data_IF_151630313312
#
_entry.id   IF_151630313312
#
_cell.length_a   1.000
_cell.length_b   1.000
_cell.length_c   1.000
_cell.angle_alpha   90.00
_cell.angle_beta   90.00
_cell.angle_gamma   90.00
#
_symmetry.space_group_name_H-M   'P 1'
#
loop_
_entity.id
_entity.type
_entity.pdbx_description
1 polymer ?
#
# COMPACT_ATOMS: atom_id res chain seq x y z
N UNK A 1 16.51 29.66 41.07
CA UNK A 1 17.90 28.42 41.11
C UNK A 1 17.09 27.09 41.33
N UNK A 2 17.51 26.07 40.81
CA UNK A 2 18.38 26.22 39.33
C UNK A 2 18.87 24.49 39.36
N UNK A 3 18.84 23.73 38.20
CA UNK A 3 19.07 22.53 37.78
C UNK A 3 18.64 21.26 38.11
N UNK A 4 17.68 20.90 37.08
CA UNK A 4 17.71 19.57 36.30
C UNK A 4 17.40 19.44 34.94
N UNK A 5 18.44 20.48 34.28
CA UNK A 5 18.40 20.80 33.13
C UNK A 5 18.61 18.90 32.37
N UNK A 6 18.22 18.91 30.90
CA UNK A 6 18.83 18.34 29.64
C UNK A 6 18.15 16.89 29.79
N UNK A 7 18.02 16.47 28.52
CA UNK A 7 17.90 14.88 27.86
C UNK A 7 16.48 14.94 28.11
N UNK A 8 15.46 15.00 26.67
CA UNK A 8 16.17 14.89 25.47
C UNK A 8 15.14 15.76 24.35
N UNK A 9 15.88 16.60 24.39
CA UNK A 9 15.44 17.32 22.91
C UNK A 9 15.48 16.51 21.70
N UNK A 10 14.51 15.99 21.13
CA UNK A 10 14.04 15.31 19.99
C UNK A 10 13.59 16.53 18.82
N UNK A 11 14.28 17.49 18.37
CA UNK A 11 13.46 18.16 17.39
C UNK A 11 12.80 17.13 16.22
N UNK A 12 12.05 16.77 16.20
CA UNK A 12 11.24 16.40 15.28
C UNK A 12 11.59 17.15 14.03
N UNK A 13 12.54 17.37 13.29
CA UNK A 13 12.97 17.54 12.24
C UNK A 13 11.44 17.03 11.48
N UNK A 14 10.05 17.76 11.34
CA UNK A 14 9.24 17.39 10.32
C UNK A 14 10.17 17.71 8.78
N UNK A 15 10.69 16.86 8.50
CA UNK A 15 11.15 16.61 7.13
C UNK A 15 9.55 16.97 6.14
N UNK A 16 9.82 18.34 5.62
CA UNK A 16 9.34 19.16 5.06
C UNK A 16 9.06 18.30 3.55
N UNK A 17 8.41 17.70 3.51
CA UNK A 17 7.98 16.68 1.78
C UNK A 17 8.92 17.74 1.16
N UNK A 18 10.16 17.05 0.62
CA UNK A 18 10.78 17.50 -0.70
C UNK A 18 10.48 17.19 -1.38
N UNK A 19 9.21 18.35 -2.45
CA UNK A 19 8.88 17.96 -3.48
C UNK A 19 9.64 17.67 -5.04
N UNK A 20 10.73 17.57 -4.68
CA UNK A 20 11.61 16.68 -5.91
C UNK A 20 12.05 15.28 -5.59
N UNK A 21 11.20 14.58 -4.62
CA UNK A 21 11.37 13.19 -4.66
C UNK A 21 10.41 12.64 -5.14
N UNK A 22 10.96 11.40 -6.36
CA UNK A 22 9.88 10.66 -6.85
C UNK A 22 8.89 9.82 -5.82
N UNK A 23 7.63 9.90 -5.94
CA UNK A 23 6.75 9.49 -5.04
C UNK A 23 6.06 7.90 -5.80
N UNK A 24 6.12 6.92 -4.92
CA UNK A 24 5.58 5.65 -5.01
C UNK A 24 4.49 4.88 -3.85
N UNK A 25 3.24 4.75 -4.23
CA UNK A 25 2.23 3.88 -3.62
C UNK A 25 1.97 2.77 -3.70
N UNK A 26 2.14 1.63 -2.54
CA UNK A 26 2.17 0.43 -2.22
C UNK A 26 0.93 0.67 -2.02
N UNK A 27 -0.38 -0.30 -3.20
CA UNK A 27 -1.29 -0.78 -2.68
C UNK A 27 -1.32 -1.98 -2.33
N UNK A 28 -1.96 -2.33 -1.15
CA UNK A 28 -1.95 -4.10 -0.79
C UNK A 28 -3.34 -3.92 0.26
N UNK A 29 -3.65 -5.23 0.20
CA UNK A 29 -4.95 -5.24 1.17
C UNK A 29 -4.07 -5.09 2.73
N UNK A 30 -3.15 -6.56 2.79
CA UNK A 30 -2.19 -6.58 3.86
C UNK A 30 -1.19 -5.88 4.24
N UNK A 31 -0.73 -4.98 5.06
CA UNK A 31 0.74 -4.73 5.43
C UNK A 31 0.63 -4.83 6.79
N UNK A 32 1.76 -4.48 7.05
CA UNK A 32 2.20 -4.60 8.99
C UNK A 32 1.33 -3.40 9.62
N UNK A 33 0.75 -3.73 10.52
CA UNK A 33 1.43 -4.30 11.93
C UNK A 33 0.71 -5.94 11.59
N UNK A 34 -0.07 -6.22 10.83
CA UNK A 34 -0.37 -7.92 10.48
C UNK A 34 0.56 -8.31 9.99
N UNK A 35 0.84 -9.66 10.61
CA UNK A 35 1.86 -10.82 10.82
C UNK A 35 1.54 -11.46 9.64
N UNK A 36 2.78 -11.32 8.49
CA UNK A 36 3.09 -12.73 7.63
C UNK A 36 4.14 -12.32 6.85
N UNK A 37 4.03 -13.38 5.85
CA UNK A 37 5.77 -12.72 4.83
C UNK A 37 5.33 -11.91 3.60
N UNK A 38 4.10 -11.86 2.92
CA UNK A 38 4.34 -10.82 2.06
C UNK A 38 4.30 -9.38 2.88
N UNK A 39 3.79 -9.23 4.02
CA UNK A 39 3.20 -8.12 4.45
C UNK A 39 4.99 -7.77 4.91
N UNK A 40 5.53 -8.34 5.72
CA UNK A 40 6.98 -8.11 6.17
C UNK A 40 8.10 -7.97 4.68
N UNK A 41 8.11 -8.41 3.43
CA UNK A 41 8.55 -8.39 1.82
C UNK A 41 8.23 -7.18 1.95
N UNK A 42 7.29 -6.98 2.06
CA UNK A 42 6.24 -5.37 1.30
C UNK A 42 7.11 -3.77 2.34
N UNK A 43 7.22 -4.10 3.20
CA UNK A 43 7.36 -2.83 4.02
C UNK A 43 9.16 -3.07 4.14
N UNK A 44 9.59 -4.03 4.11
CA UNK A 44 11.03 -4.18 3.78
C UNK A 44 11.53 -3.80 2.36
N UNK A 45 10.88 -4.09 1.07
CA UNK A 45 10.50 -3.44 -0.21
C UNK A 45 10.66 -1.39 -0.10
N UNK A 46 9.48 -1.31 0.88
CA UNK A 46 9.48 0.24 0.96
C UNK A 46 10.56 0.97 1.72
N UNK A 47 11.01 0.20 2.50
CA UNK A 47 12.65 0.68 3.27
C UNK A 47 13.20 1.00 2.42
N UNK A 48 13.76 0.36 1.63
CA UNK A 48 14.49 -0.09 0.67
C UNK A 48 14.60 0.74 -0.51
N UNK A 49 13.40 0.93 -1.10
CA UNK A 49 12.61 2.55 -1.59
C UNK A 49 13.28 3.64 -0.84
N UNK A 50 12.44 3.78 0.12
CA UNK A 50 13.26 5.40 0.53
C UNK A 50 14.71 5.65 0.79
N UNK A 51 15.50 4.50 1.34
CA UNK A 51 16.92 4.41 1.11
C UNK A 51 17.33 4.39 -0.31
N UNK A 52 16.32 4.39 -1.40
CA UNK A 52 17.25 4.98 -2.77
C UNK A 52 16.68 6.17 -3.37
N UNK A 53 15.87 6.74 -2.56
CA UNK A 53 15.29 8.36 -2.18
C UNK A 53 13.94 8.49 -3.37
N UNK A 54 13.55 7.35 -2.84
CA UNK A 54 11.66 7.58 -3.05
C UNK A 54 11.18 8.09 -1.66
N UNK A 55 10.14 8.93 -2.03
CA UNK A 55 9.11 8.98 -1.39
C UNK A 55 7.61 7.65 -1.19
N UNK A 56 7.79 7.40 -0.06
CA UNK A 56 6.77 5.71 0.06
C UNK A 56 5.55 6.34 0.85
N UNK A 57 4.50 5.89 0.30
CA UNK A 57 3.22 5.68 0.86
C UNK A 57 2.40 4.19 0.63
N UNK A 58 1.86 3.59 1.87
CA UNK A 58 1.18 2.26 1.88
C UNK A 58 -0.20 2.81 1.60
N UNK A 59 -1.26 2.45 0.98
CA UNK A 59 -2.62 2.18 0.81
C UNK A 59 -3.24 1.17 1.05
N UNK A 60 -3.29 0.45 2.04
CA UNK A 60 -4.21 -0.74 2.79
C UNK A 60 -5.06 -0.84 3.62
N UNK A 61 -5.68 -2.16 4.09
CA UNK A 61 -6.91 -1.96 5.05
C UNK A 61 -6.20 -1.76 6.46
N UNK A 62 -7.07 -1.96 7.73
CA UNK A 62 -7.32 -1.68 8.72
C UNK A 62 -6.74 -2.95 8.94
N UNK A 63 -6.04 -3.08 9.96
CA UNK A 63 -5.41 -4.69 9.82
C UNK A 63 -6.56 -5.12 10.57
N UNK A 64 -6.53 -6.79 10.09
CA UNK A 64 -7.67 -7.14 10.40
C UNK A 64 -7.13 -8.91 10.44
N UNK A 65 -5.61 -9.18 9.66
CA UNK A 65 -5.02 -10.52 9.90
C UNK A 65 -4.45 -11.19 10.91
N UNK A 66 -4.46 -12.47 11.50
CA UNK A 66 -5.38 -13.14 11.15
C UNK A 66 -6.43 -13.48 11.56
N UNK A 67 -6.94 -12.75 12.70
CA UNK A 67 -8.20 -12.62 13.55
C UNK A 67 -9.47 -12.39 12.88
N UNK A 68 -9.57 -11.74 11.71
CA UNK A 68 -10.71 -11.75 10.78
C UNK A 68 -11.23 -10.27 11.57
N UNK A 69 -11.35 -9.52 12.79
CA UNK A 69 -11.15 -8.55 13.67
C UNK A 69 -10.32 -7.15 13.44
N UNK A 70 -11.30 -6.30 13.07
CA UNK A 70 -10.09 -5.21 13.08
C UNK A 70 -9.05 -4.98 14.44
N UNK A 71 -8.09 -4.43 14.20
CA UNK A 71 -7.15 -4.37 15.79
C UNK A 71 -8.14 -3.10 16.52
N UNK A 72 -7.85 -3.79 17.98
CA UNK A 72 -8.31 -2.63 18.41
C UNK A 72 -7.97 -0.79 18.67
N UNK A 73 -6.80 -0.94 18.27
CA UNK A 73 -6.41 0.36 18.03
C UNK A 73 -7.16 1.50 16.46
N UNK A 74 -8.28 0.69 16.00
CA UNK A 74 -8.02 1.46 14.69
C UNK A 74 -10.28 1.16 14.82
N UNK A 75 -10.91 2.34 14.24
CA UNK A 75 -11.99 2.41 14.31
C UNK A 75 -12.45 1.94 12.76
N UNK A 76 -13.58 0.95 13.30
CA UNK A 76 -13.96 0.07 12.24
C UNK A 76 -14.08 0.50 10.99
N UNK A 77 -14.98 1.79 11.75
CA UNK A 77 -15.91 2.57 10.30
C UNK A 77 -15.08 3.99 9.83
N UNK A 78 -14.20 4.40 10.13
CA UNK A 78 -12.82 5.70 9.73
C UNK A 78 -11.63 5.15 9.00
N UNK A 79 -11.04 5.85 8.17
CA UNK A 79 -9.70 5.20 7.53
C UNK A 79 -9.01 5.96 8.87
N UNK A 80 -7.78 5.57 8.49
CA UNK A 80 -6.48 5.86 9.79
C UNK A 80 -5.39 6.50 8.82
N UNK A 81 -4.40 6.80 8.97
CA UNK A 81 -2.80 7.50 9.18
C UNK A 81 -2.39 7.21 9.88
N UNK A 82 -1.28 6.15 9.92
CA UNK A 82 -0.19 6.19 10.35
C UNK A 82 1.24 5.46 10.08
N UNK A 83 2.46 5.82 10.50
CA UNK A 83 3.73 5.28 10.18
C UNK A 83 3.65 3.95 10.29
N UNK A 84 4.47 3.20 9.70
CA UNK A 84 5.16 2.23 9.76
C UNK A 84 6.85 2.02 9.38
N UNK A 85 7.34 1.92 10.30
CA UNK A 85 8.64 2.49 10.28
C UNK A 85 9.07 3.66 9.09
N UNK A 86 9.39 3.79 8.16
CA UNK A 86 9.85 5.11 7.34
C UNK A 86 8.15 5.44 6.44
N UNK A 87 7.29 4.36 6.42
CA UNK A 87 6.37 4.18 5.27
C UNK A 87 5.25 4.88 6.20
N UNK A 88 4.29 5.95 5.49
CA UNK A 88 3.48 6.36 5.77
C UNK A 88 1.77 5.73 5.54
N UNK A 89 1.42 4.94 5.90
CA UNK A 89 0.20 4.00 5.97
C UNK A 89 -0.81 4.38 5.82
N UNK A 90 -1.89 4.58 5.06
CA UNK A 90 -3.26 5.39 4.77
C UNK A 90 -3.89 3.42 5.01
N UNK A 91 -4.83 3.79 5.88
CA UNK A 91 -5.69 2.57 5.87
C UNK A 91 -6.98 2.58 5.85
N UNK A 92 -8.13 2.06 5.06
CA UNK A 92 -9.01 2.03 5.12
C UNK A 92 -10.06 0.82 5.45
N UNK A 93 -11.25 1.14 5.86
CA UNK A 93 -12.08 0.65 6.24
C UNK A 93 -12.44 -0.45 5.32
N UNK A 94 -12.96 -1.91 5.69
CA UNK A 94 -12.90 -2.54 4.73
C UNK A 94 -14.15 -3.78 5.67
N UNK A 95 -14.92 -4.69 5.11
CA UNK A 95 -15.89 -5.56 5.89
C UNK A 95 -14.70 -6.41 5.82
N UNK A 96 -14.59 -7.51 7.04
CA UNK A 96 -13.86 -8.83 7.75
C UNK A 96 -14.45 -9.43 7.70
N UNK A 97 -14.00 -10.63 6.99
CA UNK A 97 -14.78 -12.20 7.09
C UNK A 97 -14.04 -13.39 7.18
N UNK A 98 -14.17 -13.09 8.50
CA UNK A 98 -13.70 -15.14 8.60
C UNK A 98 -13.37 -16.42 8.01
N UNK A 99 -14.99 -16.47 7.31
CA UNK A 99 -14.84 -17.69 6.23
C UNK A 99 -15.97 -17.77 5.37
N UNK A 100 -15.70 -18.42 4.44
CA UNK A 100 -16.37 -18.39 3.25
C UNK A 100 -16.34 -17.44 1.92
N UNK A 101 -16.51 -18.35 0.72
CA UNK A 101 -15.96 -17.50 -0.79
C UNK A 101 -16.69 -16.23 -0.84
N UNK A 102 -17.88 -16.43 -0.42
CA UNK A 102 -18.51 -15.12 -0.61
C UNK A 102 -18.30 -13.82 0.37
N UNK A 103 -18.04 -14.45 1.27
CA UNK A 103 -17.75 -13.07 2.13
C UNK A 103 -16.43 -13.06 1.78
N UNK A 104 -15.56 -13.55 1.86
CA UNK A 104 -13.91 -13.15 1.12
C UNK A 104 -14.58 -12.72 -0.09
N UNK A 105 -15.15 -12.69 -0.87
CA UNK A 105 -15.10 -11.77 -2.34
C UNK A 105 -15.71 -10.38 -1.76
N UNK A 106 -16.75 -10.35 -0.88
CA UNK A 106 -17.16 -9.04 -0.02
C UNK A 106 -16.32 -8.15 0.11
N UNK A 107 -15.51 -9.06 1.03
CA UNK A 107 -14.29 -8.32 2.30
C UNK A 107 -13.61 -7.90 0.93
N UNK A 108 -12.55 -8.30 -0.49
CA UNK A 108 -12.10 -7.64 -1.12
C UNK A 108 -12.73 -6.54 -1.62
N UNK A 109 -14.05 -6.68 -2.29
CA UNK A 109 -14.46 -5.55 -2.67
C UNK A 109 -15.01 -4.43 -2.21
N UNK A 110 -14.39 -4.86 -0.65
CA UNK A 110 -15.21 -3.66 0.26
C UNK A 110 -13.99 -2.94 0.17
N UNK A 111 -13.09 -3.57 0.43
CA UNK A 111 -11.25 -3.06 0.01
C UNK A 111 -11.13 -2.63 -1.75
N UNK A 112 -11.73 -2.50 -1.89
CA UNK A 112 -11.70 -1.73 -3.36
C UNK A 112 -12.57 -0.22 -3.63
N UNK A 113 -13.65 -0.41 -2.83
CA UNK A 113 -14.34 0.45 -2.64
C UNK A 113 -14.05 1.59 -1.56
N UNK A 114 -13.57 0.99 -0.79
CA UNK A 114 -12.68 2.20 0.28
C UNK A 114 -11.36 2.34 -0.05
N UNK A 115 -10.12 1.93 -0.67
CA UNK A 115 -9.17 2.66 -1.44
C UNK A 115 -10.11 2.89 -2.99
N UNK A 116 -10.69 3.28 -3.64
CA UNK A 116 -11.12 4.11 -4.84
C UNK A 116 -12.02 5.32 -4.00
N UNK A 117 -12.63 5.46 -2.63
CA UNK A 117 -12.72 6.59 -2.16
C UNK A 117 -12.02 7.26 -1.33
N UNK A 118 -11.31 6.74 -0.70
CA UNK A 118 -10.34 7.17 0.18
C UNK A 118 -9.03 7.46 -0.26
N UNK A 119 -8.48 6.52 -0.73
CA UNK A 119 -7.20 7.09 -1.57
C UNK A 119 -6.46 8.12 -2.39
N UNK A 120 -7.77 8.34 -2.86
CA UNK A 120 -7.57 10.36 -3.79
C UNK A 120 -7.50 11.25 -2.96
N UNK A 121 -8.50 11.10 -1.20
CA UNK A 121 -8.62 12.09 -0.50
C UNK A 121 -7.27 12.00 0.41
N UNK A 122 -6.66 10.90 0.71
CA UNK A 122 -5.59 10.84 1.70
C UNK A 122 -4.22 10.41 1.55
N UNK A 123 -3.91 9.90 0.16
CA UNK A 123 -2.71 9.44 -0.63
C UNK A 123 -2.29 10.76 -1.06
N UNK A 124 -0.68 10.69 -1.19
CA UNK A 124 -0.32 11.96 -1.88
C UNK A 124 -0.61 11.61 -3.66
N UNK A 125 -0.53 12.21 -4.35
CA UNK A 125 -0.45 11.49 -5.53
C UNK A 125 0.83 11.17 -6.00
N UNK A 126 1.03 9.73 -6.39
CA UNK A 126 1.95 9.43 -6.80
C UNK A 126 2.75 9.73 -8.01
N UNK A 127 4.16 9.39 -8.74
CA UNK A 127 4.28 8.95 -9.77
C UNK A 127 4.20 7.57 -10.45
N UNK A 128 3.98 6.73 -9.17
CA UNK A 128 4.16 5.41 -9.72
C UNK A 128 3.53 4.57 -9.24
N UNK A 129 2.69 3.85 -8.87
CA UNK A 129 1.33 2.83 -8.35
C UNK A 129 2.14 1.35 -8.36
N UNK A 130 2.73 0.89 -7.21
CA UNK A 130 2.77 -0.77 -7.08
C UNK A 130 2.16 -1.40 -6.28
N UNK A 131 1.18 -2.46 -7.01
CA UNK A 131 -0.09 -2.99 -6.76
C UNK A 131 0.56 -4.72 -6.04
N UNK A 132 0.48 -4.82 -5.11
CA UNK A 132 0.66 -6.72 -4.42
C UNK A 132 -0.80 -7.04 -4.32
N UNK A 133 -1.30 -8.11 -4.75
CA UNK A 133 -2.04 -9.32 -4.48
C UNK A 133 -1.96 -10.44 -4.06
N UNK A 134 -2.91 -10.71 -3.07
CA UNK A 134 -3.28 -12.28 -3.56
C UNK A 134 -5.00 -11.84 -3.67
N UNK A 135 -5.38 -10.77 -3.32
CA UNK A 135 -6.77 -10.30 -4.09
C UNK A 135 -6.73 -9.95 -5.80
N UNK A 136 -6.58 -10.41 -6.93
CA UNK A 136 -6.88 -10.13 -8.06
C UNK A 136 -8.14 -8.74 -8.57
N UNK A 137 -8.98 -8.75 -7.25
CA UNK A 137 -9.66 -7.77 -7.73
C UNK A 137 -9.54 -6.20 -7.36
N UNK A 138 -7.69 -6.41 -6.78
CA UNK A 138 -7.31 -5.31 -6.46
C UNK A 138 -6.65 -4.12 -7.56
N UNK A 139 -6.78 -5.09 -8.66
CA UNK A 139 -6.47 -4.07 -10.01
C UNK A 139 -7.05 -3.70 -10.82
N UNK A 140 -9.07 -3.21 -9.91
CA UNK A 140 -10.06 -2.42 -10.07
C UNK A 140 -9.55 -1.31 -9.68
N UNK A 141 -8.97 -1.47 -8.23
CA UNK A 141 -8.32 -0.14 -7.45
C UNK A 141 -7.53 0.34 -8.35
N UNK A 142 -6.39 -0.37 -8.84
CA UNK A 142 -5.24 0.03 -9.66
C UNK A 142 -5.57 0.80 -10.59
N UNK A 143 -6.27 0.44 -11.20
CA UNK A 143 -6.90 1.07 -12.79
C UNK A 143 -7.45 2.34 -12.58
N UNK A 144 -8.72 2.62 -11.72
CA UNK A 144 -8.99 3.66 -11.26
C UNK A 144 -8.19 4.75 -10.78
N UNK A 145 -7.48 4.24 -9.36
CA UNK A 145 -6.51 5.13 -9.42
C UNK A 145 -5.17 5.65 -10.05
N UNK A 146 -4.46 4.64 -10.89
CA UNK A 146 -3.65 4.89 -12.02
C UNK A 146 -4.72 6.45 -12.79
N UNK A 147 -5.70 5.78 -13.49
CA UNK A 147 -6.61 7.34 -13.94
C UNK A 147 -6.65 8.49 -13.40
N UNK A 148 -7.27 8.44 -12.51
CA UNK A 148 -7.14 9.62 -11.10
C UNK A 148 -6.41 10.26 -10.67
N UNK A 149 -5.00 9.58 -10.99
CA UNK A 149 -3.40 10.44 -10.30
C UNK A 149 -3.08 10.52 -11.83
N UNK A 150 -2.99 10.05 -12.81
CA UNK A 150 -2.43 10.17 -13.97
C UNK A 150 -1.30 9.40 -14.00
N UNK A 151 -0.90 8.57 -12.86
CA UNK A 151 -0.13 7.79 -13.10
C UNK A 151 0.05 5.83 -13.60
N UNK A 152 0.98 5.60 -13.96
CA UNK A 152 1.30 4.33 -14.27
C UNK A 152 1.12 3.64 -12.90
N UNK A 153 1.56 2.18 -13.30
CA UNK A 153 1.03 1.17 -12.18
C UNK A 153 1.50 -0.38 -12.16
N UNK A 154 2.56 -0.82 -11.68
CA UNK A 154 3.01 -2.04 -11.66
C UNK A 154 2.11 -2.78 -11.10
N UNK A 155 1.66 -4.85 -11.38
CA UNK A 155 1.06 -5.37 -10.94
C UNK A 155 1.79 -6.64 -10.48
N UNK A 156 2.15 -6.43 -9.17
CA UNK A 156 2.93 -7.91 -9.17
C UNK A 156 2.30 -9.00 -7.82
N UNK A 157 2.03 -10.24 -8.47
CA UNK A 157 1.14 -11.43 -8.64
C UNK A 157 2.00 -12.24 -7.74
N UNK A 158 2.48 -12.14 -5.92
CA UNK A 158 3.26 -12.94 -5.37
C UNK A 158 2.47 -13.98 -5.43
N UNK A 159 1.52 -14.90 -4.99
CA UNK A 159 1.03 -16.17 -5.18
C UNK A 159 -0.37 -15.79 -6.41
N UNK A 160 -0.04 -17.17 -7.02
CA UNK A 160 -0.62 -17.52 -8.07
C UNK A 160 -1.78 -19.16 -7.36
N UNK A 161 -1.99 -19.10 -6.49
CA UNK A 161 -2.36 -19.99 -5.94
C UNK A 161 -3.62 -20.79 -6.66
N UNK A 162 -4.60 -19.54 -7.69
CA UNK A 162 -5.27 -20.37 -8.57
C UNK A 162 -4.94 -20.89 -9.54
N UNK A 163 -3.71 -20.55 -10.12
CA UNK A 163 -3.59 -20.73 -11.92
C UNK A 163 -3.98 -21.96 -12.52
N UNK A 164 -4.44 -22.95 -11.45
CA UNK A 164 -4.79 -24.84 -11.88
C UNK A 164 -5.96 -24.47 -12.07
N UNK A 165 -6.56 -24.30 -11.55
CA UNK A 165 -8.70 -24.48 -12.08
C UNK A 165 -8.91 -24.23 -13.55
N UNK A 166 -8.38 -22.85 -13.88
CA UNK A 166 -9.52 -22.94 -15.03
C UNK A 166 -9.06 -21.68 -15.74
N UNK A 167 -8.46 -21.77 -17.39
CA UNK A 167 -8.46 -21.61 -18.17
C UNK A 167 -7.68 -20.11 -18.05
N UNK A 168 -6.58 -19.97 -18.82
CA UNK A 168 -6.17 -19.48 -20.26
C UNK A 168 -6.88 -18.10 -20.35
N UNK A 169 -5.88 -16.97 -20.68
CA UNK A 169 -6.40 -15.58 -20.95
C UNK A 169 -6.17 -14.60 -19.97
N UNK A 170 -5.76 -13.41 -20.63
CA UNK A 170 -5.93 -11.72 -19.58
C UNK A 170 -4.68 -11.62 -18.52
N UNK A 171 -3.94 -10.93 -18.43
CA UNK A 171 -3.46 -9.95 -18.59
C UNK A 171 -1.98 -9.83 -18.93
N UNK A 172 -1.44 -9.29 -20.06
CA UNK A 172 -0.77 -7.64 -20.36
C UNK A 172 0.53 -7.02 -19.16
N UNK A 173 1.07 -7.66 -19.70
CA UNK A 173 2.74 -6.85 -19.50
C UNK A 173 3.21 -5.24 -20.36
N UNK A 174 2.52 -4.14 -20.62
CA UNK A 174 2.58 -3.13 -21.31
C UNK A 174 3.16 -2.05 -20.67
N UNK A 175 3.22 -1.91 -19.18
CA UNK A 175 4.05 -0.32 -18.39
C UNK A 175 5.13 -0.65 -17.63
N UNK A 176 5.46 -1.50 -17.69
CA UNK A 176 6.90 -1.69 -17.24
C UNK A 176 8.42 -1.66 -18.26
N UNK A 177 8.02 -1.67 -19.18
CA UNK A 177 9.17 -1.33 -20.52
C UNK A 177 9.73 -0.19 -20.67
N UNK A 178 9.07 0.80 -20.34
CA UNK A 178 9.37 2.49 -20.67
C UNK A 178 9.97 2.94 -19.54
N UNK A 179 9.60 2.64 -18.29
CA UNK A 179 10.20 2.83 -17.01
C UNK A 179 11.51 2.37 -16.79
N UNK A 180 12.04 0.91 -17.29
CA UNK A 180 13.26 0.44 -17.16
C UNK A 180 13.97 0.90 -18.32
N UNK A 181 13.97 1.28 -19.65
CA UNK A 181 14.31 1.97 -20.34
C UNK A 181 14.84 3.32 -20.09
N UNK A 182 14.38 4.06 -19.31
CA UNK A 182 14.24 5.56 -19.03
C UNK A 182 15.38 5.76 -17.71
N UNK A 183 15.30 4.01 -17.04
CA UNK A 183 16.62 4.23 -15.84
C UNK A 183 17.81 3.80 -16.87
N UNK A 184 17.51 2.89 -17.64
CA UNK A 184 18.81 2.27 -18.32
C UNK A 184 19.66 3.35 -19.49
N UNK A 185 18.82 4.33 -19.84
CA UNK A 185 19.54 5.38 -20.46
C UNK A 185 19.76 6.80 -19.69
N UNK A 186 19.99 6.23 -18.48
CA UNK A 186 20.31 7.66 -17.32
C UNK A 186 21.52 7.27 -16.44
N UNK A 187 22.08 6.20 -16.63
CA UNK A 187 23.30 5.02 -16.28
C UNK A 187 24.50 4.87 -16.44
#
# INVERSE_FOLDING_TARGET
MSLTEQLTSGERTSATADSSRPRICILTQYFPPEMGAPQARLSELGERLIDLGWDVEALTALPNYPTGKIFDDYDPKQPAVDDHGRIRCIRVPLYTAKQGFLKRLRCYFSFVRGAKKFGPQLCRQPDLLFVESPPLFIGYAARYLSRRWGCPYVFNVSDLWPVSAIRMGVVIAVLATSMAERLELRS
#
